data_IF_808353456772
#
_entry.id   IF_808353456772
#
_cell.length_a   1.000
_cell.length_b   1.000
_cell.length_c   1.000
_cell.angle_alpha   90.00
_cell.angle_beta   90.00
_cell.angle_gamma   90.00
#
_symmetry.space_group_name_H-M   'P 1'
#
loop_
_entity.id
_entity.type
_entity.pdbx_description
1 polymer ?
#
# COMPACT_ATOMS: atom_id res chain seq x y z
N UNK A 1 8.00 -36.81 32.83
CA UNK A 1 7.17 -36.74 31.55
C UNK A 1 6.70 -35.37 31.66
N UNK A 2 7.04 -34.03 31.31
CA UNK A 2 6.43 -33.14 31.17
C UNK A 2 6.42 -32.10 29.80
N UNK A 3 5.03 -32.69 29.74
CA UNK A 3 4.50 -32.13 28.69
C UNK A 3 4.18 -30.75 28.23
N UNK A 4 4.98 -30.04 27.29
CA UNK A 4 4.71 -28.60 26.36
C UNK A 4 3.48 -28.83 26.49
N UNK A 5 2.52 -27.68 26.98
CA UNK A 5 1.36 -26.98 26.21
C UNK A 5 1.57 -26.22 25.25
N UNK A 6 1.17 -27.19 24.02
CA UNK A 6 1.25 -26.62 23.15
C UNK A 6 0.56 -25.39 23.04
N UNK A 7 1.11 -24.23 22.93
CA UNK A 7 0.05 -23.02 22.32
C UNK A 7 -0.90 -23.22 21.30
N UNK A 8 -1.61 -23.06 21.61
CA UNK A 8 -2.35 -22.71 20.19
C UNK A 8 -2.09 -21.81 19.39
N UNK A 9 -1.88 -22.09 18.05
CA UNK A 9 -1.74 -20.40 17.09
C UNK A 9 -2.21 -19.72 17.32
N UNK A 10 -2.11 -18.35 18.00
CA UNK A 10 -3.14 -17.57 17.77
C UNK A 10 -3.63 -17.11 16.48
N UNK A 11 -4.82 -16.54 16.16
CA UNK A 11 -5.54 -16.38 14.97
C UNK A 11 -4.91 -14.90 14.44
N UNK A 12 -4.77 -15.19 13.22
CA UNK A 12 -4.00 -13.88 12.53
C UNK A 12 -5.54 -13.15 12.35
N UNK A 13 -4.93 -11.64 12.84
CA UNK A 13 -5.49 -10.70 12.89
C UNK A 13 -5.47 -10.04 11.64
N UNK A 14 -5.59 -9.99 10.71
CA UNK A 14 -5.19 -8.99 8.97
C UNK A 14 -5.37 -7.61 9.67
N UNK A 15 -6.82 -7.39 10.67
CA UNK A 15 -6.94 -5.87 10.75
C UNK A 15 -5.79 -5.29 11.48
N UNK A 16 -5.51 -5.81 12.53
CA UNK A 16 -4.94 -5.42 13.52
C UNK A 16 -3.14 -5.18 13.04
N UNK A 17 -2.85 -6.32 12.03
CA UNK A 17 -1.87 -6.48 11.17
C UNK A 17 -1.97 -4.91 9.97
N UNK A 18 -3.13 -4.03 9.36
CA UNK A 18 -3.31 -3.50 8.50
C UNK A 18 -3.23 -1.84 9.85
N UNK A 19 -3.58 -2.05 10.74
CA UNK A 19 -3.45 -1.10 11.77
C UNK A 19 -1.64 -0.84 11.76
N UNK A 20 -1.10 -1.89 12.30
CA UNK A 20 0.32 -1.65 12.81
C UNK A 20 1.27 -1.34 11.43
N UNK A 21 0.65 -1.83 10.66
CA UNK A 21 1.88 -1.24 9.09
C UNK A 21 1.49 -0.14 8.67
N UNK A 22 0.24 0.74 8.88
CA UNK A 22 0.72 1.96 8.79
C UNK A 22 1.30 2.78 9.85
N UNK A 23 1.36 2.45 10.89
CA UNK A 23 2.32 3.09 11.93
C UNK A 23 3.94 2.23 11.53
N UNK A 24 3.85 1.36 11.42
CA UNK A 24 5.58 1.39 10.62
C UNK A 24 6.33 1.71 9.57
N UNK A 25 5.16 2.12 8.64
CA UNK A 25 5.26 2.82 7.82
C UNK A 25 5.39 4.29 7.94
N UNK A 26 4.82 4.56 8.77
CA UNK A 26 5.12 6.10 9.53
C UNK A 26 5.82 6.43 9.92
N UNK A 27 6.58 5.48 10.71
CA UNK A 27 7.60 5.55 11.74
C UNK A 27 9.04 5.29 11.61
N UNK A 28 8.85 4.06 10.10
CA UNK A 28 10.41 4.73 9.02
C UNK A 28 11.30 5.69 8.53
N UNK A 29 12.21 5.54 9.45
CA UNK A 29 12.77 6.77 9.45
C UNK A 29 14.62 6.67 8.69
N UNK A 30 15.03 7.38 8.05
CA UNK A 30 14.43 8.28 7.07
C UNK A 30 13.28 7.83 6.09
N UNK A 31 12.80 8.25 5.40
CA UNK A 31 11.91 7.77 4.30
C UNK A 31 11.98 8.38 3.16
N UNK A 32 12.55 8.34 2.29
CA UNK A 32 13.09 9.34 1.44
C UNK A 32 12.01 9.80 0.29
N UNK A 33 11.79 10.92 0.51
CA UNK A 33 10.61 11.85 -0.66
C UNK A 33 9.27 11.61 0.10
N UNK A 34 9.36 11.14 1.44
CA UNK A 34 7.60 10.82 2.38
C UNK A 34 7.77 11.48 3.14
N UNK A 35 6.65 11.64 4.07
CA UNK A 35 6.84 12.46 5.33
C UNK A 35 7.15 11.00 6.51
N UNK A 36 7.56 11.66 7.33
CA UNK A 36 8.51 10.85 8.32
C UNK A 36 8.09 11.61 9.55
N UNK A 37 9.60 10.94 10.35
CA UNK A 37 9.45 12.00 11.67
C UNK A 37 10.71 13.30 11.35
N UNK A 38 11.37 13.18 10.85
CA UNK A 38 12.38 13.91 10.13
C UNK A 38 11.62 15.33 9.22
N UNK A 39 11.21 14.88 8.42
CA UNK A 39 10.56 15.95 7.74
C UNK A 39 8.97 15.80 6.59
N UNK A 40 8.45 16.72 6.11
CA UNK A 40 7.44 16.19 5.24
C UNK A 40 7.19 15.61 4.33
N UNK A 41 8.91 15.08 3.56
CA UNK A 41 8.98 14.62 2.45
C UNK A 41 9.22 15.60 1.26
N UNK A 42 8.31 15.54 0.21
CA UNK A 42 7.70 16.67 -0.87
C UNK A 42 6.47 17.03 -0.48
N UNK A 43 6.20 16.56 0.88
CA UNK A 43 5.02 17.49 0.76
C UNK A 43 5.07 18.98 1.37
N UNK A 44 3.99 19.75 1.20
CA UNK A 44 3.46 20.84 1.84
C UNK A 44 1.88 20.86 2.58
N UNK A 45 1.11 19.94 2.27
CA UNK A 45 -0.09 19.66 2.56
C UNK A 45 -0.23 18.80 4.21
N UNK A 46 0.98 17.89 3.92
CA UNK A 46 0.48 17.00 5.52
C UNK A 46 2.22 16.89 5.71
N UNK A 47 1.96 16.40 7.37
CA UNK A 47 2.84 16.14 8.34
C UNK A 47 2.99 14.64 8.66
N UNK A 48 3.24 14.42 9.83
CA UNK A 48 3.35 13.11 10.82
C UNK A 48 2.19 13.36 11.82
N UNK A 49 1.89 14.81 12.17
CA UNK A 49 0.87 14.66 13.12
C UNK A 49 -0.95 14.47 12.29
N UNK A 50 -0.49 15.29 10.97
CA UNK A 50 -1.74 14.42 10.01
C UNK A 50 -1.91 13.22 9.62
N UNK A 51 -0.83 12.39 9.47
CA UNK A 51 -0.54 10.72 8.99
C UNK A 51 -1.15 10.47 10.65
N UNK A 52 -0.81 10.51 11.61
CA UNK A 52 -1.05 10.23 13.47
C UNK A 52 -2.68 10.26 13.13
N UNK A 53 -3.26 11.69 13.29
CA UNK A 53 -4.46 11.97 13.37
C UNK A 53 -5.52 11.07 11.83
N UNK A 54 -4.65 10.57 11.12
CA UNK A 54 -5.69 9.72 10.01
C UNK A 54 -5.35 8.46 10.00
N UNK A 55 -3.96 7.71 10.96
CA UNK A 55 -4.16 6.33 11.05
C UNK A 55 -5.64 5.93 12.04
N UNK A 56 -5.61 7.26 13.65
CA UNK A 56 -6.63 7.02 14.48
C UNK A 56 -7.93 6.93 13.87
N UNK A 57 -8.41 7.75 12.71
CA UNK A 57 -9.34 7.83 12.06
C UNK A 57 -9.84 6.58 11.15
N UNK A 58 -9.15 5.77 10.41
CA UNK A 58 -9.39 4.63 9.34
C UNK A 58 -8.78 3.50 10.16
N UNK A 59 -7.72 3.46 11.35
CA UNK A 59 -8.22 1.67 11.92
C UNK A 59 -9.88 1.30 12.44
N UNK A 60 -10.46 1.62 13.02
CA UNK A 60 -11.50 1.07 13.27
C UNK A 60 -11.86 0.83 12.33
N UNK A 61 -11.73 1.05 11.12
CA UNK A 61 -12.33 0.17 9.34
C UNK A 61 -12.02 -0.71 9.09
N UNK A 62 -10.73 -0.89 9.19
CA UNK A 62 -10.17 -2.48 9.25
C UNK A 62 -10.47 -3.38 9.94
N UNK A 63 -11.36 -3.62 10.95
CA UNK A 63 -12.41 -4.35 11.58
C UNK A 63 -13.60 -4.51 10.48
N UNK A 64 -14.22 -3.66 10.31
CA UNK A 64 -15.26 -3.53 9.16
C UNK A 64 -15.32 -3.90 8.03
N UNK A 65 -14.17 -3.71 7.24
CA UNK A 65 -13.73 -4.70 6.22
C UNK A 65 -13.44 -6.05 6.55
N UNK A 66 -13.15 -6.48 7.35
CA UNK A 66 -13.11 -8.20 7.80
C UNK A 66 -14.34 -8.67 7.63
N UNK A 67 -15.45 -7.55 8.33
CA UNK A 67 -16.49 -8.24 8.71
C UNK A 67 -17.34 -7.96 7.69
N UNK A 68 -17.43 -7.23 6.87
CA UNK A 68 -18.39 -6.90 5.56
C UNK A 68 -17.93 -8.28 4.50
N UNK A 69 -16.45 -8.50 4.58
CA UNK A 69 -16.18 -9.80 3.77
C UNK A 69 -16.39 -11.31 4.03
N UNK A 70 -16.51 -11.20 5.54
CA UNK A 70 -17.37 -12.50 6.22
C UNK A 70 -18.90 -12.77 6.03
N UNK A 71 -19.62 -11.87 6.29
CA UNK A 71 -21.18 -11.51 5.75
C UNK A 71 -21.25 -11.55 4.34
N UNK A 72 -20.29 -11.73 3.73
CA UNK A 72 -20.35 -12.10 2.27
C UNK A 72 -19.36 -12.71 1.52
N UNK A 73 -18.82 -13.56 2.51
CA UNK A 73 -17.88 -14.51 1.99
C UNK A 73 -18.56 -15.65 0.96
N UNK A 74 -19.97 -15.96 0.60
CA UNK A 74 -20.86 -16.67 -0.28
C UNK A 74 -21.25 -16.03 -1.02
N UNK A 75 -20.64 -14.96 -1.61
CA UNK A 75 -21.28 -14.23 -2.66
C UNK A 75 -20.13 -14.40 -3.75
N UNK A 76 -20.39 -14.51 -4.69
CA UNK A 76 -19.39 -14.45 -5.82
C UNK A 76 -17.83 -13.32 -5.95
N UNK A 77 -17.31 -13.66 -6.32
CA UNK A 77 -15.96 -12.79 -6.17
C UNK A 77 -16.05 -11.52 -7.25
N UNK A 78 -16.82 -11.41 -8.15
CA UNK A 78 -16.98 -10.58 -9.12
C UNK A 78 -17.91 -9.40 -8.57
N UNK A 79 -18.87 -9.61 -7.70
CA UNK A 79 -19.89 -9.20 -6.83
C UNK A 79 -19.27 -8.21 -5.82
N UNK A 80 -17.95 -8.44 -5.35
CA UNK A 80 -17.68 -8.27 -4.07
C UNK A 80 -17.01 -6.69 -4.26
N UNK A 81 -16.30 -6.00 -5.29
CA UNK A 81 -15.90 -5.28 -5.36
C UNK A 81 -16.97 -3.88 -5.45
N UNK A 82 -18.04 -4.37 -5.83
CA UNK A 82 -19.35 -3.50 -5.59
C UNK A 82 -20.01 -3.26 -3.96
N UNK A 83 -19.84 -3.96 -3.40
CA UNK A 83 -20.26 -4.64 -1.96
C UNK A 83 -19.43 -3.49 -1.19
N UNK A 84 -18.05 -3.28 -1.33
CA UNK A 84 -17.14 -2.96 -0.78
C UNK A 84 -16.49 -1.90 -1.20
N UNK A 85 -17.09 -0.56 -2.06
CA UNK A 85 -16.80 0.55 -2.57
C UNK A 85 -17.28 1.27 -1.46
N UNK A 86 -18.83 1.08 -1.15
CA UNK A 86 -19.21 1.84 -0.02
C UNK A 86 -18.46 2.54 1.46
N UNK A 87 -17.97 1.33 1.52
CA UNK A 87 -17.60 0.64 2.97
C UNK A 87 -16.00 1.71 2.75
N UNK A 88 -15.54 1.58 1.30
CA UNK A 88 -14.48 2.07 1.04
C UNK A 88 -14.19 3.61 0.88
N UNK A 89 -15.50 4.32 0.31
CA UNK A 89 -15.46 5.97 0.22
C UNK A 89 -15.74 6.27 1.82
N UNK A 90 -16.65 5.58 2.11
CA UNK A 90 -17.15 6.03 3.61
C UNK A 90 -15.28 5.91 4.98
N UNK A 91 -14.35 5.21 4.87
CA UNK A 91 -13.15 5.35 5.50
C UNK A 91 -12.06 6.56 4.69
N UNK A 92 -12.55 6.57 3.37
CA UNK A 92 -11.83 7.70 2.74
C UNK A 92 -12.48 9.07 3.36
N UNK A 93 -13.67 9.09 3.73
CA UNK A 93 -13.93 9.97 4.08
C UNK A 93 -14.10 10.64 5.73
N UNK A 94 -13.77 9.45 6.84
CA UNK A 94 -13.67 9.75 8.44
C UNK A 94 -11.55 10.37 7.79
N UNK A 95 -10.65 9.30 7.18
CA UNK A 95 -9.63 9.80 6.76
C UNK A 95 -9.80 11.62 6.36
N UNK A 96 -10.19 11.89 4.82
CA UNK A 96 -10.62 13.52 4.71
C UNK A 96 -11.21 14.34 6.35
N UNK A 97 -12.08 14.24 6.95
CA UNK A 97 -12.35 14.77 7.96
C UNK A 97 -11.41 14.67 8.76
N UNK A 98 -10.80 13.51 9.25
CA UNK A 98 -9.64 14.22 10.10
C UNK A 98 -8.39 14.91 9.87
N UNK A 99 -8.35 14.74 8.19
CA UNK A 99 -7.29 15.72 8.15
C UNK A 99 -7.49 16.87 7.29
N UNK A 100 -9.09 17.96 7.17
CA UNK A 100 -9.18 18.53 6.69
C UNK A 100 -9.41 18.55 5.11
N UNK A 101 -9.30 17.43 4.11
CA UNK A 101 -9.66 17.33 3.14
C UNK A 101 -8.40 17.11 2.49
N UNK A 102 -7.18 16.50 3.08
CA UNK A 102 -5.83 16.01 3.15
C UNK A 102 -5.77 14.92 2.64
N UNK A 103 -5.28 14.01 1.48
CA UNK A 103 -5.17 13.33 1.03
C UNK A 103 -3.98 12.23 2.35
N UNK A 104 -3.99 11.32 2.74
CA UNK A 104 -2.51 11.00 3.50
C UNK A 104 -2.92 9.93 2.80
N UNK A 105 -3.62 8.49 3.02
CA UNK A 105 -3.88 7.17 2.84
C UNK A 105 -4.44 6.62 1.73
N UNK A 106 -4.63 7.32 1.20
CA UNK A 106 -6.11 6.78 0.35
C UNK A 106 -5.62 5.98 -0.68
N UNK A 107 -4.34 5.52 -1.14
CA UNK A 107 -3.91 4.50 -1.56
C UNK A 107 -3.75 2.83 -0.56
N UNK A 108 -3.34 3.09 0.51
CA UNK A 108 -3.53 2.53 1.89
C UNK A 108 -4.77 1.64 2.01
N UNK A 109 -5.81 2.92 2.13
CA UNK A 109 -6.79 2.59 2.25
C UNK A 109 -7.65 1.53 1.67
N UNK A 110 -6.90 1.48 0.48
CA UNK A 110 -7.30 0.51 -1.06
C UNK A 110 -6.72 -0.54 -0.86
N UNK A 111 -5.70 -0.65 -0.73
CA UNK A 111 -4.65 -1.32 -0.62
C UNK A 111 -4.96 -2.87 0.76
N UNK A 112 -5.09 -1.97 1.72
CA UNK A 112 -5.15 -2.97 3.51
C UNK A 112 -6.69 -3.29 3.34
N UNK A 113 -7.61 -2.43 2.93
CA UNK A 113 -8.98 -2.67 2.68
C UNK A 113 -9.61 -3.72 2.20
N UNK A 114 -9.02 -3.72 1.39
CA UNK A 114 -8.92 -5.46 0.33
C UNK A 114 -8.30 -6.32 0.71
N UNK A 115 -6.99 -6.40 1.17
CA UNK A 115 -6.50 -7.14 2.61
C UNK A 115 -7.69 -8.00 3.48
N UNK A 116 -7.53 -6.89 4.53
CA UNK A 116 -8.77 -7.17 5.62
C UNK A 116 -10.46 -7.87 5.17
N UNK A 117 -10.51 -7.20 3.78
CA UNK A 117 -11.97 -7.88 3.51
C UNK A 117 -11.67 -9.22 2.97
N UNK A 118 -10.76 -9.87 2.30
CA UNK A 118 -10.28 -10.76 1.23
C UNK A 118 -10.63 -11.87 3.08
N UNK A 119 -9.61 -11.26 4.23
CA UNK A 119 -9.40 -12.21 5.53
C UNK A 119 -10.78 -12.29 5.50
N UNK A 120 -11.77 -11.94 5.79
CA UNK A 120 -13.13 -12.18 6.28
C UNK A 120 -13.59 -13.12 5.49
N UNK A 121 -12.88 -13.44 4.06
CA UNK A 121 -13.79 -14.17 3.10
C UNK A 121 -13.39 -15.91 3.01
N UNK A 122 -11.76 -15.98 3.36
CA UNK A 122 -10.87 -17.16 3.18
C UNK A 122 -11.18 -17.95 4.42
N UNK A 123 -11.07 -18.88 4.40
CA UNK A 123 -11.28 -20.49 5.00
C UNK A 123 -10.05 -20.13 6.24
N UNK A 124 -8.79 -20.20 5.54
CA UNK A 124 -7.32 -20.39 5.63
C UNK A 124 -6.58 -19.27 5.44
N UNK A 125 -6.44 -18.16 6.89
CA UNK A 125 -5.53 -16.94 5.76
C UNK A 125 -3.87 -17.38 5.52
N UNK A 126 -3.30 -17.00 4.84
CA UNK A 126 -2.06 -17.39 4.38
C UNK A 126 -2.24 -16.27 3.15
N UNK A 127 -0.76 -15.80 3.21
CA UNK A 127 -0.31 -14.19 2.46
C UNK A 127 -0.50 -14.83 0.97
N UNK A 128 -0.79 -16.22 0.49
CA UNK A 128 -1.46 -16.72 -0.45
C UNK A 128 -3.10 -16.58 -0.98
N UNK A 129 -3.35 -17.11 0.00
CA UNK A 129 -4.23 -17.23 0.11
C UNK A 129 -5.20 -15.56 -0.04
N UNK A 130 -4.77 -14.41 0.85
CA UNK A 130 -5.10 -13.23 0.92
C UNK A 130 -4.86 -12.58 -0.74
N UNK A 131 -3.93 -13.21 -1.52
CA UNK A 131 -3.27 -12.67 -2.55
C UNK A 131 -4.33 -13.19 -3.73
N UNK A 132 -4.40 -14.08 -3.74
CA UNK A 132 -5.46 -14.94 -4.55
C UNK A 132 -6.84 -14.47 -4.31
N UNK A 133 -7.55 -14.11 -3.24
CA UNK A 133 -8.98 -13.48 -3.18
C UNK A 133 -8.70 -12.40 -3.36
N UNK A 134 -7.58 -11.71 -3.21
CA UNK A 134 -7.93 -10.11 -3.92
C UNK A 134 -7.99 -10.10 -5.49
N UNK A 135 -6.70 -10.73 -5.72
CA UNK A 135 -6.94 -10.73 -7.34
C UNK A 135 -8.40 -11.40 -8.05
N UNK A 136 -9.01 -12.45 -7.35
CA UNK A 136 -10.33 -12.47 -7.64
C UNK A 136 -11.30 -11.86 -7.42
N UNK A 137 -11.23 -10.55 -6.65
CA UNK A 137 -12.18 -9.62 -6.57
C UNK A 137 -11.98 -9.00 -7.88
N UNK A 138 -10.87 -8.37 -7.26
CA UNK A 138 -9.90 -7.45 -8.67
C UNK A 138 -10.44 -7.70 -9.88
N UNK A 139 -10.81 -8.78 -10.54
CA UNK A 139 -10.34 -9.32 -11.33
C UNK A 139 -11.34 -8.51 -12.75
N UNK A 140 -10.80 -8.07 -13.65
CA UNK A 140 -11.17 -7.00 -14.95
C UNK A 140 -11.34 -5.55 -14.27
N UNK A 141 -10.36 -5.40 -13.08
CA UNK A 141 -10.88 -4.05 -12.50
C UNK A 141 -10.25 -3.10 -13.65
N UNK A 142 -8.97 -3.17 -13.95
CA UNK A 142 -8.04 -2.11 -14.81
C UNK A 142 -8.97 -1.69 -16.19
N UNK A 143 -9.69 -3.48 -16.93
CA UNK A 143 -10.15 -3.63 -18.25
C UNK A 143 -11.31 -2.35 -17.93
N UNK A 144 -12.37 -2.45 -16.54
CA UNK A 144 -13.31 -1.80 -16.48
C UNK A 144 -13.13 0.06 -15.85
N UNK A 145 -12.28 0.24 -15.18
CA UNK A 145 -11.83 1.03 -15.05
C UNK A 145 -10.62 2.43 -15.65
N UNK A 146 -9.75 1.62 -16.44
CA UNK A 146 -8.75 2.42 -17.17
C UNK A 146 -8.86 2.57 -18.34
N UNK A 147 -9.71 1.39 -19.02
CA UNK A 147 -9.84 1.11 -20.56
C UNK A 147 -10.91 2.11 -21.19
N UNK A 148 -11.86 2.82 -20.15
CA UNK A 148 -12.82 3.63 -20.92
C UNK A 148 -12.48 4.70 -21.41
N UNK A 149 -13.02 5.19 -22.37
CA UNK A 149 -12.79 6.64 -22.38
C UNK A 149 -14.42 7.47 -21.99
N UNK A 150 -13.72 8.24 -20.99
CA UNK A 150 -14.86 9.08 -20.27
C UNK A 150 -14.46 10.18 -20.53
N UNK A 151 -15.18 11.84 -20.47
CA UNK A 151 -15.06 13.02 -21.42
C UNK A 151 -14.03 13.80 -20.16
N UNK A 152 -13.84 13.19 -19.02
CA UNK A 152 -12.87 13.76 -17.76
C UNK A 152 -12.34 12.62 -17.35
N UNK A 153 -11.04 12.21 -18.70
CA UNK A 153 -10.09 11.06 -17.57
C UNK A 153 -9.43 11.49 -16.89
N UNK A 154 -9.52 11.09 -15.27
CA UNK A 154 -8.70 10.85 -14.07
C UNK A 154 -7.40 10.84 -13.79
N UNK A 155 -6.48 11.46 -13.48
CA UNK A 155 -5.03 11.11 -13.33
C UNK A 155 -4.50 9.56 -13.88
N UNK A 156 -5.09 8.59 -13.23
CA UNK A 156 -4.98 7.19 -13.22
C UNK A 156 -5.22 6.62 -14.54
N UNK A 157 -6.50 7.04 -15.40
CA UNK A 157 -6.57 6.83 -16.69
C UNK A 157 -5.86 7.46 -17.65
N UNK A 158 -5.48 8.74 -17.26
CA UNK A 158 -4.16 9.48 -18.42
C UNK A 158 -2.96 8.73 -18.41
N UNK A 159 -2.85 7.82 -17.31
CA UNK A 159 -0.91 7.59 -16.93
C UNK A 159 -1.18 5.71 -17.91
N UNK A 160 -2.40 5.52 -17.61
CA UNK A 160 -2.73 4.12 -18.05
C UNK A 160 -1.94 4.38 -19.70
N UNK A 161 -3.63 5.40 -20.27
CA UNK A 161 -3.51 5.98 -22.15
C UNK A 161 -2.34 6.07 -22.76
N UNK A 162 -1.33 7.04 -21.61
CA UNK A 162 -0.22 7.78 -22.35
C UNK A 162 1.11 6.57 -21.90
N UNK A 163 1.11 5.99 -20.89
CA UNK A 163 2.46 4.92 -20.27
C UNK A 163 1.78 3.42 -20.10
N UNK A 164 0.07 2.88 -20.07
CA UNK A 164 0.33 1.65 -19.72
C UNK A 164 0.07 1.19 -18.05
N UNK A 165 0.29 2.55 -17.42
CA UNK A 165 0.52 2.13 -15.69
C UNK A 165 -0.92 2.24 -15.60
N UNK A 166 -0.73 0.53 -14.79
CA UNK A 166 -1.98 0.76 -13.94
C UNK A 166 -2.25 0.76 -12.80
N UNK A 167 -1.17 1.40 -11.94
CA UNK A 167 -1.57 1.62 -10.34
C UNK A 167 -1.81 0.79 -9.83
N UNK A 168 -2.41 1.19 -8.44
CA UNK A 168 -2.93 -0.15 -7.87
C UNK A 168 -3.63 -0.47 -7.60
N UNK A 169 -4.74 -0.66 -8.92
CA UNK A 169 -5.81 -1.14 -9.36
C UNK A 169 -5.00 -2.79 -10.16
N UNK A 170 -3.78 -2.65 -11.37
CA UNK A 170 -3.21 -3.20 -11.29
C UNK A 170 -2.20 -4.38 -10.08
N UNK A 171 -2.06 -3.20 -9.57
CA UNK A 171 -1.21 -4.17 -8.29
C UNK A 171 -2.71 -4.95 -7.47
N UNK A 172 -3.49 -4.75 -7.49
CA UNK A 172 -5.12 -5.59 -6.47
C UNK A 172 -5.10 -6.84 -7.53
N UNK A 173 -5.77 -6.60 -8.84
CA UNK A 173 -5.67 -7.26 -10.03
C UNK A 173 -5.12 -8.68 -10.04
N UNK A 174 -4.00 -8.32 -9.87
CA UNK A 174 -2.48 -8.80 -9.59
C UNK A 174 -2.47 -9.35 -8.39
N UNK A 175 -2.75 -9.39 -7.03
CA UNK A 175 -2.54 -9.83 -6.06
C UNK A 175 -1.33 -9.36 -5.43
N UNK A 176 -1.25 -8.27 -5.57
CA UNK A 176 0.75 -7.42 -5.02
C UNK A 176 1.42 -8.24 -5.92
N UNK A 177 0.97 -8.47 -7.39
CA UNK A 177 2.33 -9.27 -7.86
C UNK A 177 3.62 -8.72 -7.17
N UNK A 178 3.59 -6.92 -7.29
CA UNK A 178 5.02 -6.55 -6.70
C UNK A 178 5.38 -6.64 -5.21
N UNK A 179 4.73 -6.59 -4.59
CA UNK A 179 4.90 -7.15 -3.68
C UNK A 179 5.46 -8.69 -3.81
N UNK A 180 4.56 -9.14 -3.45
CA UNK A 180 4.96 -10.77 -3.63
C UNK A 180 6.51 -11.28 -4.02
N UNK A 181 7.11 -10.50 -5.48
CA UNK A 181 7.94 -10.38 -5.42
C UNK A 181 9.40 -9.84 -4.82
N UNK A 182 9.21 -8.36 -4.35
CA UNK A 182 9.83 -7.82 -3.26
C UNK A 182 10.22 -8.78 -2.05
N UNK A 183 9.56 -9.21 -1.49
CA UNK A 183 9.59 -10.38 -0.22
C UNK A 183 10.10 -11.23 -0.64
N UNK A 184 9.95 -11.98 -1.87
CA UNK A 184 10.71 -12.93 -2.21
C UNK A 184 11.77 -12.90 -2.30
N UNK A 185 13.32 -12.06 -2.18
CA UNK A 185 14.16 -11.21 -2.20
C UNK A 185 14.81 -10.55 -1.21
N UNK A 186 13.31 -10.10 0.33
CA UNK A 186 13.79 -9.41 1.25
C UNK A 186 13.95 -10.15 2.80
N UNK A 187 15.32 -9.96 3.24
CA UNK A 187 15.74 -10.63 4.04
C UNK A 187 14.79 -10.86 5.54
N UNK A 188 13.90 -10.20 5.40
CA UNK A 188 12.85 -9.89 6.66
C UNK A 188 13.28 -9.09 7.83
N UNK A 189 14.55 -8.26 7.40
CA UNK A 189 15.61 -7.75 8.63
C UNK A 189 15.04 -6.31 8.71
N UNK A 190 14.98 -5.18 7.47
CA UNK A 190 15.02 -3.58 7.71
C UNK A 190 14.07 -3.76 6.60
N UNK A 191 13.02 -3.04 7.01
CA UNK A 191 11.72 -2.67 6.35
C UNK A 191 11.91 -1.28 5.32
N UNK A 192 13.50 -0.56 5.41
CA UNK A 192 14.26 0.14 4.40
C UNK A 192 13.94 -0.26 3.24
N UNK A 193 14.49 -1.52 3.45
CA UNK A 193 15.17 -2.83 1.87
C UNK A 193 14.57 -2.67 1.59
N UNK A 194 12.67 -3.31 2.31
CA UNK A 194 11.93 -3.50 1.33
C UNK A 194 11.31 -2.34 0.81
N UNK A 195 11.51 -1.48 0.95
CA UNK A 195 10.89 -0.08 0.23
C UNK A 195 11.68 0.43 -0.72
N UNK A 196 13.03 0.52 -0.11
CA UNK A 196 14.24 0.55 -1.68
C UNK A 196 14.00 -0.42 -2.87
N UNK A 197 13.34 -2.01 -2.26
CA UNK A 197 13.30 -2.91 -3.61
C UNK A 197 11.54 -2.57 -4.16
N UNK A 198 10.80 -2.43 -3.69
CA UNK A 198 9.69 -1.85 -3.79
C UNK A 198 9.61 -1.00 -4.44
N UNK A 199 10.71 0.60 -4.48
CA UNK A 199 10.98 2.26 -5.18
C UNK A 199 12.01 1.31 -6.42
N UNK A 200 12.58 0.44 -6.48
CA UNK A 200 13.17 -0.07 -7.74
C UNK A 200 12.14 -0.55 -9.14
N UNK A 201 11.52 -1.32 -8.40
CA UNK A 201 10.32 -1.70 -9.66
C UNK A 201 9.13 -1.40 -10.07
N UNK A 202 8.05 -0.54 -8.78
CA UNK A 202 6.87 -0.51 -8.71
C UNK A 202 6.77 0.63 -10.09
N UNK A 203 5.87 0.61 -10.94
CA UNK A 203 5.17 1.57 -11.59
C UNK A 203 4.26 3.04 -10.82
N UNK A 204 5.33 3.30 -9.70
CA UNK A 204 4.46 4.42 -9.25
C UNK A 204 3.72 5.76 -9.39
N UNK A 205 2.64 6.05 -9.59
CA UNK A 205 1.64 7.00 -10.13
C UNK A 205 1.95 8.22 -9.32
N UNK A 206 2.30 8.45 -8.32
CA UNK A 206 2.45 9.06 -7.58
C UNK A 206 3.84 10.06 -8.12
N UNK A 207 4.87 9.19 -8.05
CA UNK A 207 6.28 9.75 -8.92
C UNK A 207 5.42 10.37 -10.50
N UNK A 208 5.10 9.45 -11.34
CA UNK A 208 4.66 9.86 -12.25
C UNK A 208 3.68 11.60 -12.46
N UNK A 209 2.79 11.45 -11.74
CA UNK A 209 2.22 12.82 -11.62
C UNK A 209 2.85 14.14 -11.21
N UNK A 210 4.02 13.78 -10.57
CA UNK A 210 4.82 14.70 -10.09
C UNK A 210 5.85 15.20 -10.59
N UNK A 211 6.51 14.20 -11.44
CA UNK A 211 7.94 14.18 -11.94
C UNK A 211 7.57 13.54 -13.21
N UNK A 212 6.64 13.07 -14.21
CA UNK A 212 6.88 12.48 -15.51
C UNK A 212 7.18 11.15 -15.11
N UNK A 213 7.85 10.59 -16.15
CA UNK A 213 8.30 9.02 -16.22
C UNK A 213 9.97 9.40 -16.13
N UNK A 214 10.48 10.34 -16.44
CA UNK A 214 11.66 10.70 -15.73
C UNK A 214 12.12 10.73 -14.20
N UNK A 215 11.35 10.78 -13.60
CA UNK A 215 11.33 11.04 -12.47
C UNK A 215 10.45 9.83 -11.75
N UNK A 216 10.11 8.95 -12.56
CA UNK A 216 9.90 8.10 -11.90
C UNK A 216 11.34 7.16 -11.85
N UNK A 217 11.69 7.33 -13.16
CA UNK A 217 12.93 6.45 -13.41
C UNK A 217 14.39 6.47 -12.85
N UNK A 218 14.36 7.99 -12.27
CA UNK A 218 15.36 8.18 -11.27
C UNK A 218 15.28 7.66 -9.86
N UNK A 219 14.00 7.64 -9.36
CA UNK A 219 13.57 7.13 -7.99
C UNK A 219 14.11 5.84 -8.49
N UNK A 220 13.96 5.16 -9.55
CA UNK A 220 13.92 3.14 -9.63
C UNK A 220 15.36 3.33 -9.92
N UNK A 221 16.30 4.12 -10.51
CA UNK A 221 18.12 4.16 -10.56
C UNK A 221 18.16 4.23 -9.00
N UNK A 222 18.32 5.83 -8.98
CA UNK A 222 18.83 5.87 -7.00
C UNK A 222 18.29 4.69 -6.15
N UNK A 223 17.28 4.11 -6.32
CA UNK A 223 17.27 2.69 -5.01
C UNK A 223 17.95 1.50 -5.56
N UNK A 224 18.04 1.31 -7.13
CA UNK A 224 18.68 0.32 -7.55
C UNK A 224 20.19 0.45 -7.45
N UNK A 225 20.70 1.79 -7.41
CA UNK A 225 21.91 1.72 -6.63
C UNK A 225 21.96 1.59 -5.85
N UNK A 226 22.00 2.45 -4.45
CA UNK A 226 21.48 1.88 -3.24
C UNK A 226 21.39 0.27 -2.66
N UNK A 227 20.78 -0.62 -3.63
CA UNK A 227 20.64 -1.82 -3.36
C UNK A 227 21.58 -2.36 -3.61
N UNK A 228 22.42 -2.35 -4.66
CA UNK A 228 23.64 -2.54 -5.50
C UNK A 228 25.10 -2.33 -4.89
N UNK A 229 24.98 -0.85 -4.20
CA UNK A 229 26.36 -0.68 -3.41
C UNK A 229 25.88 -1.21 -2.21
N UNK A 230 24.82 -1.07 -1.40
CA UNK A 230 24.50 -0.80 0.21
C UNK A 230 24.13 0.39 0.46
N UNK A 231 23.28 0.76 1.66
CA UNK A 231 22.73 1.71 1.78
C UNK A 231 23.13 1.71 3.58
N UNK A 232 23.34 3.35 3.64
CA UNK A 232 23.05 3.22 5.09
C UNK A 232 22.25 4.66 5.61
N UNK A 233 22.07 5.33 7.00
CA UNK A 233 21.35 6.16 7.29
C UNK A 233 21.78 7.52 6.26
N UNK A 234 23.02 7.78 5.92
CA UNK A 234 23.60 8.89 5.58
C UNK A 234 22.95 8.61 3.72
N UNK A 235 23.20 7.74 3.16
CA UNK A 235 22.88 7.47 1.75
C UNK A 235 20.91 7.53 1.75
N UNK A 236 20.52 7.42 2.53
CA UNK A 236 18.85 7.40 2.84
C UNK A 236 18.57 8.68 3.08
N UNK A 237 19.60 9.54 3.66
CA UNK A 237 19.38 11.20 3.76
C UNK A 237 19.67 11.82 2.42
N UNK A 238 20.89 11.22 1.87
CA UNK A 238 21.09 12.49 0.58
C UNK A 238 20.05 11.61 -0.10
N UNK A 239 19.64 10.61 -0.55
CA UNK A 239 18.49 10.37 -1.15
C UNK A 239 16.93 10.81 -1.21
N UNK A 240 16.70 11.09 0.45
CA UNK A 240 15.84 11.73 0.91
C UNK A 240 15.40 13.59 0.38
N UNK A 241 16.77 14.25 0.66
CA UNK A 241 17.28 15.41 -0.31
C UNK A 241 16.70 15.78 -1.72
N UNK A 242 17.24 14.43 -1.99
CA UNK A 242 17.42 14.74 -3.73
C UNK A 242 15.99 14.63 -4.27
N UNK A 243 15.15 13.66 -3.21
CA UNK A 243 13.80 13.29 -3.67
C UNK A 243 12.73 14.61 -3.49
N UNK A 244 12.83 15.00 -2.47
CA UNK A 244 12.23 16.65 -1.98
C UNK A 244 12.93 18.17 -3.05
N UNK A 245 14.06 17.72 -3.49
CA UNK A 245 14.55 18.84 -4.58
C UNK A 245 13.51 18.80 -5.32
N UNK A 246 13.28 17.64 -6.01
CA UNK A 246 12.68 17.51 -7.24
C UNK A 246 10.79 17.12 -6.92
N UNK A 247 10.67 17.85 -6.08
CA UNK A 247 9.31 17.30 -5.84
C UNK A 247 8.91 15.90 -5.75
N UNK A 248 9.75 15.04 -5.89
CA UNK A 248 9.31 13.50 -6.18
C UNK A 248 8.93 12.81 -4.61
N UNK A 249 7.55 12.28 -4.88
CA UNK A 249 6.96 11.17 -3.58
C UNK A 249 6.96 10.17 -4.06
N UNK A 250 7.28 8.97 -3.41
CA UNK A 250 7.03 7.56 -3.72
C UNK A 250 5.62 7.17 -3.20
N UNK A 251 5.01 7.59 -3.34
CA UNK A 251 3.66 6.98 -2.32
C UNK A 251 3.00 5.71 -2.75
N UNK A 252 2.96 5.49 -3.76
CA UNK A 252 2.80 4.33 -4.28
C UNK A 252 3.52 2.95 -3.81
N UNK A 253 4.35 3.55 -3.77
CA UNK A 253 5.79 2.93 -3.30
C UNK A 253 5.54 2.04 -1.46
N UNK A 254 4.92 3.47 -0.78
CA UNK A 254 4.93 3.36 0.37
C UNK A 254 3.66 2.46 0.93
N UNK A 255 2.52 2.78 0.04
CA UNK A 255 1.34 2.20 0.24
C UNK A 255 1.29 0.25 0.18
N UNK A 256 2.40 0.11 -1.19
CA UNK A 256 3.22 -1.41 -1.27
C UNK A 256 3.96 -1.81 -0.55
N UNK A 257 4.49 -0.85 0.65
CA UNK A 257 5.29 -0.90 2.14
C UNK A 257 4.16 -2.01 2.81
N UNK A 258 3.32 -1.01 3.29
CA UNK A 258 2.50 -1.38 4.03
C UNK A 258 1.51 -2.52 3.79
N UNK A 259 1.29 -2.84 2.38
CA UNK A 259 1.06 -4.05 1.87
C UNK A 259 2.09 -5.64 2.09
N UNK A 260 3.06 -5.22 2.36
CA UNK A 260 4.12 -5.88 2.29
C UNK A 260 4.73 -6.02 3.61
N UNK A 261 4.38 -5.07 4.29
CA UNK A 261 4.22 -5.60 5.89
C UNK A 261 3.57 -6.76 6.45
N UNK A 262 2.23 -6.27 6.35
CA UNK A 262 1.41 -7.33 6.51
C UNK A 262 1.37 -8.56 6.41
N UNK A 263 1.43 -8.61 4.80
CA UNK A 263 1.96 -10.04 4.18
C UNK A 263 3.38 -11.27 4.80
N UNK A 264 4.29 -10.65 4.94
CA UNK A 264 5.16 -11.13 5.81
C UNK A 264 5.08 -11.01 7.11
N UNK A 265 4.10 -11.08 7.77
CA UNK A 265 3.30 -11.07 9.00
C UNK A 265 2.95 -12.03 9.40
N UNK A 266 2.05 -12.64 8.03
CA UNK A 266 1.63 -14.22 8.11
C UNK A 266 2.22 -15.37 7.85
N UNK A 267 2.10 -16.11 8.53
CA UNK A 267 3.51 -17.55 8.27
C UNK A 267 2.37 -18.62 8.01
#
# INVERSE_FOLDING_TARGET
MTGLLATKPRPIDVPALAEAALWQELELTPKPGLVDRLNNGSHRDMDHALFVRSIMAITPWFARFAELGEAHAAKPADRQLRILRPMGMACEQAMYAATGGVNTHKGGIFALGLLCFAAGRVKNISADSLCCEVSNICRGLVARELAGRSGQATAGERQFQHYGLTGARGEAESGFATVRKALGQWNGQLLHDLLLRLMAVNQDSNLVSRGGIQGLRYVQGYARELLANGWDREALLKMDKALIERNLSPGGSADLLSVGWVLSAIK
#
